data_IF_671245446456
#
_entry.id   IF_671245446456
#
_cell.length_a   1.000
_cell.length_b   1.000
_cell.length_c   1.000
_cell.angle_alpha   90.00
_cell.angle_beta   90.00
_cell.angle_gamma   90.00
#
_symmetry.space_group_name_H-M   'P 1'
#
loop_
_entity.id
_entity.type
_entity.pdbx_description
1 polymer ?
#
# COMPACT_ATOMS: atom_id res chain seq x y z
N UNK A 1 -0.18 14.22 7.77
CA UNK A 1 -0.14 12.74 8.70
C UNK A 1 0.49 12.74 9.43
N UNK A 2 0.73 13.80 10.28
CA UNK A 2 2.10 13.71 11.35
C UNK A 2 1.00 12.45 12.33
N UNK A 3 2.34 12.37 12.83
CA UNK A 3 1.94 10.63 13.52
C UNK A 3 1.38 9.62 13.28
N UNK A 4 0.64 9.58 11.94
CA UNK A 4 0.17 7.91 11.60
C UNK A 4 0.56 7.44 10.78
N UNK A 5 0.32 6.08 11.47
CA UNK A 5 0.71 4.87 10.52
C UNK A 5 -0.36 4.98 9.12
N UNK A 6 0.16 4.52 8.03
CA UNK A 6 0.04 4.65 6.76
C UNK A 6 0.51 3.58 6.04
N UNK A 7 -0.68 2.83 5.21
CA UNK A 7 -0.77 1.83 4.40
C UNK A 7 -0.77 2.09 3.00
N UNK A 8 0.29 2.24 2.34
CA UNK A 8 0.16 3.00 0.73
C UNK A 8 -0.18 2.00 -0.10
N UNK A 9 -1.85 2.53 -0.84
CA UNK A 9 -2.86 1.46 -2.00
C UNK A 9 -2.90 2.40 -3.21
N UNK A 10 -2.54 1.74 -4.33
CA UNK A 10 -3.04 2.14 -5.36
C UNK A 10 -3.23 0.89 -6.85
N UNK A 11 -4.42 1.34 -7.42
CA UNK A 11 -4.59 0.33 -8.47
C UNK A 11 -4.64 1.54 -9.83
N UNK A 12 -4.61 0.97 -11.06
CA UNK A 12 -4.21 1.20 -12.13
C UNK A 12 -4.66 0.26 -13.65
N UNK A 13 -4.67 0.30 -14.11
CA UNK A 13 -4.90 -0.37 -15.69
C UNK A 13 -4.30 -1.23 -15.91
N UNK A 14 -2.90 -0.91 -15.57
CA UNK A 14 -1.61 -1.84 -16.13
C UNK A 14 -0.32 -1.69 -15.40
N UNK A 15 0.29 -2.60 -14.91
CA UNK A 15 1.39 -2.95 -13.87
C UNK A 15 2.48 -1.50 -14.70
N UNK A 16 2.56 -0.61 -15.17
CA UNK A 16 3.33 0.40 -16.08
C UNK A 16 3.66 1.61 -15.24
N UNK A 17 2.36 1.62 -14.34
CA UNK A 17 2.57 2.28 -13.09
C UNK A 17 2.60 2.01 -11.81
N UNK A 18 3.12 0.90 -11.46
CA UNK A 18 3.30 0.24 -10.47
C UNK A 18 4.32 0.82 -9.50
N UNK A 19 5.22 1.39 -9.59
CA UNK A 19 6.44 2.57 -9.52
C UNK A 19 5.41 3.84 -8.97
N UNK A 20 4.90 4.06 -9.21
CA UNK A 20 4.14 5.35 -8.20
C UNK A 20 3.72 5.22 -7.42
N UNK A 21 3.26 4.04 -6.94
CA UNK A 21 3.00 3.77 -5.70
C UNK A 21 4.37 4.18 -5.01
N UNK A 22 5.26 3.26 -4.90
CA UNK A 22 6.81 3.38 -4.69
C UNK A 22 7.62 4.83 -4.36
N UNK A 23 7.77 5.51 -5.69
CA UNK A 23 8.42 6.88 -6.00
C UNK A 23 7.92 8.07 -5.55
N UNK A 24 6.28 8.23 -5.61
CA UNK A 24 6.09 9.14 -5.59
C UNK A 24 4.57 9.09 -3.98
N UNK A 25 3.81 7.72 -3.85
CA UNK A 25 2.77 8.12 -3.01
C UNK A 25 3.45 7.77 -1.83
N UNK A 26 4.43 7.01 -1.23
CA UNK A 26 4.94 6.40 -0.39
C UNK A 26 5.60 7.51 0.15
N UNK A 27 6.50 8.42 -0.65
CA UNK A 27 7.79 9.43 -0.17
C UNK A 27 6.40 11.18 0.15
N UNK A 28 5.53 11.00 -0.60
CA UNK A 28 4.54 12.10 -0.01
C UNK A 28 3.58 11.85 1.29
N UNK A 29 3.19 10.47 1.48
CA UNK A 29 2.68 9.99 2.69
C UNK A 29 4.13 10.55 3.92
N UNK A 30 5.21 10.09 4.33
CA UNK A 30 6.58 10.13 4.43
C UNK A 30 6.93 11.49 4.90
N UNK A 31 6.95 12.59 4.20
CA UNK A 31 6.73 14.03 3.61
C UNK A 31 5.46 14.69 4.57
N UNK A 32 4.78 14.42 4.64
CA UNK A 32 3.31 14.63 5.44
C UNK A 32 3.44 14.29 6.90
N UNK A 33 4.51 13.63 7.05
CA UNK A 33 4.52 13.02 8.67
C UNK A 33 3.91 11.51 8.81
N UNK A 34 3.64 10.90 7.67
CA UNK A 34 3.25 9.61 8.18
C UNK A 34 4.01 8.49 8.06
N UNK A 35 4.27 7.46 8.96
CA UNK A 35 5.19 6.15 9.15
C UNK A 35 4.00 5.04 8.14
N UNK A 36 5.15 4.83 7.16
CA UNK A 36 4.60 3.56 6.02
C UNK A 36 5.51 2.61 6.80
N UNK A 37 4.83 1.33 7.30
CA UNK A 37 5.61 0.25 7.88
C UNK A 37 5.93 -0.99 6.78
N UNK A 38 4.98 -0.40 5.99
CA UNK A 38 5.11 -2.31 5.16
C UNK A 38 5.03 -1.72 3.84
N UNK A 39 5.52 -2.19 3.05
CA UNK A 39 5.52 -2.31 1.28
C UNK A 39 4.00 -2.06 0.89
N UNK A 40 3.54 -1.06 -0.16
CA UNK A 40 2.60 -0.70 -0.71
C UNK A 40 1.55 -1.84 -1.70
N UNK A 41 0.68 -1.89 -1.35
CA UNK A 41 -0.19 -3.09 -2.58
C UNK A 41 -0.42 -1.91 -3.62
N UNK A 42 -0.21 -2.67 -5.04
CA UNK A 42 -1.09 -1.97 -6.59
C UNK A 42 -1.70 -3.15 -7.08
N UNK A 43 -2.92 -2.93 -7.40
CA UNK A 43 -3.86 -3.82 -7.40
C UNK A 43 -4.23 -3.52 -9.43
N UNK A 44 -4.19 -4.14 -10.12
CA UNK A 44 -4.28 -4.13 -11.55
C UNK A 44 -5.42 -4.12 -11.86
N UNK A 45 -6.57 -3.19 -12.38
CA UNK A 45 -8.28 -3.12 -12.63
C UNK A 45 -8.52 -4.28 -13.49
N UNK A 46 -7.99 -5.67 -13.75
CA UNK A 46 -7.99 -6.54 -14.75
C UNK A 46 -7.82 -7.39 -13.25
N UNK A 47 -7.36 -7.61 -11.92
CA UNK A 47 -7.49 -8.83 -10.66
C UNK A 47 -8.70 -8.72 -9.96
N UNK A 48 -9.54 -6.98 -9.98
CA UNK A 48 -10.51 -6.90 -9.28
C UNK A 48 -11.44 -8.06 -8.67
N UNK A 49 -11.83 -8.50 -9.34
CA UNK A 49 -12.16 -9.94 -8.88
C UNK A 49 -11.67 -10.73 -8.05
N UNK A 50 -10.48 -10.84 -7.53
CA UNK A 50 -9.47 -11.47 -7.03
C UNK A 50 -8.35 -10.86 -5.94
N UNK A 51 -9.67 -9.37 -5.68
CA UNK A 51 -9.07 -8.37 -4.84
C UNK A 51 -9.31 -9.10 -3.26
N UNK A 52 -10.07 -9.89 -3.10
CA UNK A 52 -10.48 -10.32 -1.78
C UNK A 52 -9.12 -11.51 -1.04
N UNK A 53 -8.86 -12.29 -2.33
CA UNK A 53 -7.81 -13.19 -1.99
C UNK A 53 -6.47 -12.23 -2.08
N UNK A 54 -6.06 -11.40 -2.86
CA UNK A 54 -5.18 -10.91 -2.90
C UNK A 54 -5.11 -9.85 -1.33
N UNK A 55 -6.36 -9.11 -0.56
CA UNK A 55 -5.90 -8.67 0.27
C UNK A 55 -5.91 -9.80 1.20
N UNK A 56 -6.41 -10.46 1.75
CA UNK A 56 -6.40 -11.27 2.76
C UNK A 56 -4.96 -11.97 3.17
N UNK A 57 -3.98 -11.91 2.19
CA UNK A 57 -2.71 -12.02 1.82
C UNK A 57 -2.22 -10.70 2.58
N UNK A 58 -2.31 -10.00 1.85
CA UNK A 58 -1.60 -8.82 2.35
C UNK A 58 -1.86 -8.20 3.96
N UNK A 59 -3.09 -8.44 4.28
CA UNK A 59 -3.92 -7.82 5.10
C UNK A 59 -3.04 -8.64 6.56
N UNK A 60 -2.85 -9.86 6.27
CA UNK A 60 -1.34 -11.05 7.28
C UNK A 60 -0.15 -10.01 7.56
N UNK A 61 0.46 -9.45 6.21
CA UNK A 61 1.31 -9.18 6.38
C UNK A 61 1.22 -7.61 7.35
N UNK A 62 0.43 -6.90 6.80
CA UNK A 62 0.04 -5.01 7.72
C UNK A 62 -0.20 -5.60 9.51
N UNK A 63 -0.95 -6.63 9.24
CA UNK A 63 -1.62 -7.13 11.07
C UNK A 63 -0.30 -7.29 11.55
N UNK A 64 0.73 -7.85 11.12
CA UNK A 64 1.76 -8.31 11.93
C UNK A 64 2.55 -7.20 12.41
N UNK A 65 2.98 -5.95 11.13
CA UNK A 65 3.49 -4.95 11.30
C UNK A 65 3.12 -3.98 12.38
N UNK A 66 1.78 -3.58 12.20
CA UNK A 66 1.25 -2.50 12.96
C UNK A 66 1.17 -3.18 14.43
N UNK A 67 1.00 -4.62 14.45
CA UNK A 67 0.98 -4.64 15.91
C UNK A 67 2.07 -4.73 16.35
N UNK A 68 3.74 -4.08 16.30
CA UNK A 68 4.40 -3.98 16.83
C UNK A 68 4.63 -2.58 16.96
N UNK A 69 4.22 -1.72 16.47
CA UNK A 69 4.38 -0.08 16.28
C UNK A 69 3.26 0.49 17.18
#
# INVERSE_FOLDING_TARGET
>A
MSGKLAVPLMMGGSLQHFLALDVHLRPLLVELGATCLTPGLYVVETELEQLDAQLATYVTTVRAAFARA
#
